data_IF_980699567841
#
_entry.id   IF_980699567841
#
_cell.length_a   1.000
_cell.length_b   1.000
_cell.length_c   1.000
_cell.angle_alpha   90.00
_cell.angle_beta   90.00
_cell.angle_gamma   90.00
#
_symmetry.space_group_name_H-M   'P 1'
#
loop_
_entity.id
_entity.type
_entity.pdbx_description
1 polymer ?
#
# COMPACT_ATOMS: atom_id res chain seq x y z
N UNK A 1 2.67 -40.30 -29.26
CA UNK A 1 2.39 -38.95 -28.86
C UNK A 1 2.24 -38.50 -27.62
N UNK A 2 3.08 -37.45 -27.45
CA UNK A 2 3.71 -36.90 -26.18
C UNK A 2 2.28 -36.24 -25.44
N UNK A 3 1.79 -36.84 -24.04
CA UNK A 3 1.16 -35.50 -23.68
C UNK A 3 1.39 -34.23 -23.00
N UNK A 4 0.36 -33.79 -22.80
CA UNK A 4 0.13 -32.36 -22.57
C UNK A 4 1.37 -31.78 -21.68
N UNK A 5 1.52 -32.40 -20.55
CA UNK A 5 2.29 -32.39 -19.22
C UNK A 5 3.53 -33.07 -19.49
N UNK A 6 3.86 -33.77 -20.49
CA UNK A 6 5.14 -34.44 -20.91
C UNK A 6 5.61 -33.02 -21.93
N UNK A 7 4.46 -32.47 -22.90
CA UNK A 7 4.91 -31.21 -23.59
C UNK A 7 5.24 -29.85 -23.02
N UNK A 8 4.79 -29.40 -21.82
CA UNK A 8 4.80 -28.55 -21.35
C UNK A 8 5.73 -28.72 -20.48
N UNK A 9 6.72 -29.81 -20.01
CA UNK A 9 8.09 -30.39 -19.19
C UNK A 9 9.42 -29.81 -20.49
N UNK A 10 9.00 -30.20 -21.75
CA UNK A 10 9.89 -30.09 -22.52
C UNK A 10 10.36 -28.63 -23.67
N UNK A 11 8.64 -27.97 -23.01
CA UNK A 11 8.91 -26.02 -23.76
C UNK A 11 9.49 -25.78 -22.58
N UNK A 12 9.07 -25.98 -20.94
CA UNK A 12 10.25 -25.40 -20.18
C UNK A 12 11.04 -25.59 -20.09
N UNK A 13 11.77 -26.97 -20.11
CA UNK A 13 13.09 -27.11 -20.04
C UNK A 13 14.01 -27.02 -21.29
N UNK A 14 13.33 -26.68 -22.57
CA UNK A 14 13.89 -25.83 -23.88
C UNK A 14 13.90 -24.30 -23.64
N UNK A 15 12.95 -24.51 -22.79
CA UNK A 15 13.03 -22.05 -23.11
C UNK A 15 14.29 -22.03 -21.86
N UNK A 16 14.21 -22.85 -20.66
CA UNK A 16 15.36 -22.99 -19.69
C UNK A 16 16.41 -23.04 -20.40
N UNK A 17 16.79 -23.83 -20.70
CA UNK A 17 18.12 -24.24 -21.52
C UNK A 17 19.00 -23.22 -22.46
N UNK A 18 18.33 -22.15 -23.40
CA UNK A 18 18.12 -21.23 -24.14
C UNK A 18 18.61 -19.80 -22.98
N UNK A 19 18.32 -19.71 -22.27
CA UNK A 19 18.42 -18.40 -21.10
C UNK A 19 19.51 -18.66 -20.55
N UNK A 20 19.69 -19.45 -20.08
CA UNK A 20 21.51 -19.85 -19.06
C UNK A 20 21.21 -19.43 -17.59
N UNK A 21 19.57 -19.25 -17.24
CA UNK A 21 19.27 -18.78 -15.99
C UNK A 21 19.18 -20.36 -15.02
N UNK A 22 20.20 -20.72 -14.53
CA UNK A 22 19.29 -21.36 -13.64
C UNK A 22 18.36 -20.94 -12.64
N UNK A 23 16.71 -21.72 -12.52
CA UNK A 23 15.71 -21.38 -11.92
C UNK A 23 16.20 -20.80 -10.27
N UNK A 24 16.55 -19.62 -9.97
CA UNK A 24 16.78 -18.99 -8.58
C UNK A 24 15.37 -19.78 -7.45
N UNK A 25 15.87 -20.57 -7.09
CA UNK A 25 14.43 -20.80 -6.03
C UNK A 25 14.10 -19.59 -5.47
N UNK A 26 12.73 -19.42 -5.47
CA UNK A 26 11.88 -18.56 -5.34
C UNK A 26 12.09 -17.87 -3.61
N UNK A 27 12.63 -18.47 -3.13
CA UNK A 27 13.03 -18.33 -1.61
C UNK A 27 14.23 -17.16 -1.59
N UNK A 28 15.48 -17.48 -2.56
CA UNK A 28 16.66 -17.01 -2.77
C UNK A 28 16.36 -15.45 -3.85
N UNK A 29 15.14 -15.48 -4.69
CA UNK A 29 14.86 -14.53 -5.58
C UNK A 29 14.30 -13.45 -4.48
N UNK A 30 13.26 -13.94 -3.82
CA UNK A 30 12.55 -12.52 -2.91
C UNK A 30 13.44 -12.36 -1.76
N UNK A 31 14.00 -13.28 -1.24
CA UNK A 31 14.88 -12.68 -0.18
C UNK A 31 16.54 -11.73 -1.40
N UNK A 32 16.95 -11.38 -2.45
CA UNK A 32 17.25 -10.60 -3.19
C UNK A 32 16.37 -9.58 -3.27
N UNK A 33 15.25 -9.29 -3.41
CA UNK A 33 14.22 -8.26 -3.73
C UNK A 33 14.32 -7.43 -2.10
N UNK A 34 13.89 -8.32 -1.14
CA UNK A 34 13.65 -7.30 0.05
C UNK A 34 14.80 -6.85 0.87
N UNK A 35 16.37 -7.30 -0.18
CA UNK A 35 17.46 -6.52 0.62
C UNK A 35 17.54 -5.34 -0.27
N UNK A 36 17.15 -5.44 -1.08
CA UNK A 36 16.85 -4.10 -2.21
C UNK A 36 16.21 -3.09 -1.44
N UNK A 37 14.94 -3.83 -1.20
CA UNK A 37 14.25 -2.87 -0.21
C UNK A 37 14.09 -2.69 0.50
N UNK A 38 14.93 -2.68 1.76
CA UNK A 38 15.11 -3.22 3.35
C UNK A 38 14.80 -1.82 3.86
N UNK A 39 15.14 -0.33 2.78
CA UNK A 39 14.25 0.80 3.27
C UNK A 39 13.00 0.90 3.83
N UNK A 40 12.38 0.49 2.73
CA UNK A 40 10.70 0.29 3.11
C UNK A 40 10.00 -0.50 3.73
N UNK A 41 11.41 -1.70 4.97
CA UNK A 41 10.74 -2.15 5.79
C UNK A 41 11.56 -1.93 7.18
N UNK A 42 10.11 -1.39 8.05
CA UNK A 42 10.26 -0.86 9.04
C UNK A 42 11.54 -2.17 9.89
N UNK A 43 12.27 -2.28 11.06
CA UNK A 43 12.65 -3.26 11.98
C UNK A 43 11.23 -4.07 12.96
N UNK A 44 11.39 -5.63 12.63
CA UNK A 44 10.54 -6.24 13.28
C UNK A 44 9.54 -6.23 14.35
N UNK A 45 10.80 -5.28 15.20
CA UNK A 45 9.57 -5.32 16.78
C UNK A 45 8.64 -4.23 16.80
N UNK A 46 8.73 -3.43 15.48
CA UNK A 46 8.06 -2.42 15.32
C UNK A 46 6.73 -2.74 14.12
N UNK A 47 6.50 -4.00 13.83
CA UNK A 47 5.57 -4.18 12.94
C UNK A 47 3.64 -4.04 13.50
N UNK A 48 3.37 -3.53 13.17
CA UNK A 48 1.72 -3.62 13.40
C UNK A 48 1.46 -4.70 12.31
N UNK A 49 0.16 -5.40 12.84
CA UNK A 49 -0.73 -6.21 11.83
C UNK A 49 -0.59 -6.36 10.28
N UNK A 50 -0.86 -4.53 9.99
CA UNK A 50 -0.84 -4.27 8.16
C UNK A 50 0.62 -5.29 7.92
N UNK A 51 1.88 -4.88 8.71
CA UNK A 51 3.42 -4.96 8.68
C UNK A 51 3.21 -7.11 8.58
N UNK A 52 2.75 -7.68 9.79
CA UNK A 52 3.15 -8.86 9.33
C UNK A 52 2.21 -9.48 8.26
N UNK A 53 1.38 -8.64 7.79
CA UNK A 53 0.34 -8.95 6.64
C UNK A 53 1.29 -8.82 5.73
N UNK A 54 2.04 -7.74 5.01
CA UNK A 54 2.70 -7.22 4.02
C UNK A 54 4.47 -8.20 4.46
N UNK A 55 4.97 -7.73 4.92
CA UNK A 55 6.11 -7.95 5.20
C UNK A 55 6.68 -9.62 5.31
N UNK A 56 5.72 -10.67 6.56
CA UNK A 56 5.73 -11.29 6.88
C UNK A 56 5.39 -12.47 6.06
N UNK A 57 5.23 -12.40 4.84
CA UNK A 57 4.52 -13.27 3.77
C UNK A 57 5.97 -13.21 3.21
N UNK A 58 6.42 -14.51 2.25
CA UNK A 58 7.50 -14.49 1.27
C UNK A 58 6.80 -14.24 0.07
N UNK A 59 5.76 -15.25 -0.52
CA UNK A 59 4.85 -14.86 -1.51
C UNK A 59 3.89 -14.61 -1.72
N UNK A 60 3.42 -13.55 -1.58
CA UNK A 60 1.79 -13.00 -1.58
C UNK A 60 0.89 -13.46 -2.15
N UNK A 61 0.93 -14.25 -2.96
CA UNK A 61 -0.08 -15.08 -3.92
C UNK A 61 -0.41 -16.55 -3.80
N UNK A 62 0.71 -17.03 -3.14
CA UNK A 62 0.67 -18.48 -2.31
C UNK A 62 0.78 -18.65 -0.76
N UNK A 63 0.05 -17.55 -0.42
CA UNK A 63 -0.12 -17.90 1.16
C UNK A 63 -1.23 -18.79 1.84
N UNK A 64 -1.34 -19.54 2.32
CA UNK A 64 -2.43 -20.45 2.34
C UNK A 64 -3.87 -19.77 2.82
N UNK A 65 -5.22 -20.46 2.58
CA UNK A 65 -6.25 -19.04 2.74
C UNK A 65 -6.17 -19.28 3.98
N UNK A 66 -6.17 -19.99 5.27
CA UNK A 66 -6.62 -19.91 6.86
C UNK A 66 -5.05 -18.74 7.14
N UNK A 67 -4.35 -18.65 6.42
CA UNK A 67 -3.65 -17.86 7.15
C UNK A 67 -3.46 -16.43 6.55
N UNK A 68 -4.02 -15.92 5.22
CA UNK A 68 -4.14 -15.11 4.42
C UNK A 68 -5.53 -14.63 4.70
N UNK A 69 -6.31 -15.40 5.57
CA UNK A 69 -7.69 -14.76 5.90
C UNK A 69 -7.22 -13.83 7.40
N UNK A 70 -6.66 -14.75 7.79
CA UNK A 70 -6.07 -14.23 9.28
C UNK A 70 -5.65 -13.08 9.71
N UNK A 71 -4.18 -13.21 8.52
CA UNK A 71 -3.65 -11.72 8.29
C UNK A 71 -4.06 -11.12 7.89
N UNK A 72 -5.28 -10.62 6.69
CA UNK A 72 -6.53 -10.00 6.69
C UNK A 72 -6.81 -9.27 7.23
N UNK A 73 -7.94 -10.09 8.46
CA UNK A 73 -8.59 -9.79 9.82
C UNK A 73 -7.80 -8.80 10.23
N UNK A 74 -6.87 -9.29 11.10
CA UNK A 74 -6.16 -8.54 12.15
C UNK A 74 -5.26 -7.53 11.46
N UNK A 75 -4.87 -7.32 9.99
CA UNK A 75 -4.79 -6.02 9.56
C UNK A 75 -5.92 -5.28 9.63
N UNK A 76 -7.14 -5.62 9.14
CA UNK A 76 -7.85 -4.57 8.88
C UNK A 76 -8.78 -4.39 9.76
N UNK A 77 -9.08 -5.28 10.63
CA UNK A 77 -9.43 -4.69 12.60
C UNK A 77 -8.30 -3.48 13.31
N UNK A 78 -7.13 -3.98 13.06
CA UNK A 78 -6.12 -2.92 13.60
C UNK A 78 -6.11 -1.65 12.97
N UNK A 79 -6.67 -1.47 11.59
CA UNK A 79 -6.57 -0.68 10.56
C UNK A 79 -7.77 0.50 11.03
N UNK A 80 -9.25 -0.19 11.17
CA UNK A 80 -9.87 0.35 11.46
C UNK A 80 -10.27 0.63 12.70
N UNK A 81 -10.02 0.10 13.72
CA UNK A 81 -9.48 0.58 15.37
C UNK A 81 -8.40 2.30 14.94
N UNK A 82 -7.44 1.79 14.57
CA UNK A 82 -6.38 2.98 14.48
C UNK A 82 -7.03 4.11 13.50
N UNK A 83 -8.25 4.38 13.02
CA UNK A 83 -8.77 5.39 12.02
C UNK A 83 -10.05 5.43 12.85
N UNK A 84 -10.98 4.93 13.30
CA UNK A 84 -11.66 5.11 14.53
C UNK A 84 -11.65 5.85 15.77
N UNK A 85 -10.32 5.20 16.62
CA UNK A 85 -9.89 6.44 17.33
C UNK A 85 -8.82 7.63 17.32
N UNK A 86 -8.17 7.63 15.62
CA UNK A 86 -7.48 8.97 15.49
C UNK A 86 -8.17 10.03 14.28
N UNK A 87 -9.26 9.63 13.87
CA UNK A 87 -9.55 10.49 13.05
C UNK A 87 -11.24 10.86 13.68
N UNK A 88 -11.29 12.29 13.61
CA UNK A 88 -12.72 13.09 14.32
C UNK A 88 -13.63 12.30 13.16
N UNK A 89 -13.33 12.64 12.09
CA UNK A 89 -14.58 12.40 10.81
C UNK A 89 -14.78 11.03 10.36
N UNK A 90 -14.44 10.28 10.51
CA UNK A 90 -14.31 8.54 10.36
C UNK A 90 -14.84 8.16 11.67
N UNK A 91 -14.75 8.61 12.89
CA UNK A 91 -14.97 8.44 14.46
C UNK A 91 -16.45 8.54 14.36
N UNK A 92 -16.97 9.91 13.53
CA UNK A 92 -18.50 10.36 13.69
C UNK A 92 -19.31 9.92 13.20
N UNK A 93 -18.38 9.38 11.25
CA UNK A 93 -19.26 8.39 10.38
C UNK A 93 -19.56 7.27 11.12
N UNK A 94 -18.47 6.58 12.00
CA UNK A 94 -18.72 5.52 12.92
C UNK A 94 -20.09 5.18 13.82
N UNK A 95 -20.01 6.20 14.62
CA UNK A 95 -21.17 6.37 15.08
C UNK A 95 -22.38 6.43 14.91
N UNK A 96 -22.21 7.47 13.64
CA UNK A 96 -23.60 7.81 12.97
C UNK A 96 -24.35 6.48 12.91
N UNK A 97 -23.47 5.92 12.15
CA UNK A 97 -23.91 3.89 11.88
C UNK A 97 -24.37 3.26 12.85
N UNK A 98 -23.58 3.47 14.08
CA UNK A 98 -24.13 2.63 15.59
C UNK A 98 -23.11 1.42 15.17
N UNK A 99 -21.46 1.80 14.48
CA UNK A 99 -20.32 0.78 14.65
C UNK A 99 -19.27 1.56 15.52
N UNK A 100 -18.77 0.04 15.68
CA UNK A 100 -16.95 0.39 16.65
C UNK A 100 -16.43 -0.78 16.75
N UNK A 101 -15.11 -0.40 17.28
CA UNK A 101 -13.99 -1.55 17.01
C UNK A 101 -14.30 -2.88 17.66
N UNK A 102 -15.19 -2.72 18.88
CA UNK A 102 -15.57 -3.71 19.44
C UNK A 102 -16.57 -4.52 18.90
N UNK A 103 -17.27 -4.33 17.40
CA UNK A 103 -18.41 -4.96 16.85
C UNK A 103 -17.70 -5.96 16.19
N UNK A 104 -16.25 -6.16 16.06
CA UNK A 104 -15.32 -6.52 14.69
C UNK A 104 -14.73 -7.62 15.20
N UNK A 105 -15.46 -8.67 15.54
CA UNK A 105 -14.92 -10.34 16.05
C UNK A 105 -14.33 -11.04 15.66
N UNK A 106 -15.07 -11.04 13.90
CA UNK A 106 -14.76 -12.59 13.27
C UNK A 106 -14.67 -11.55 11.53
N UNK A 107 -14.42 -12.44 10.50
CA UNK A 107 -13.97 -11.73 9.07
C UNK A 107 -15.71 -11.75 8.24
N UNK A 108 -16.40 -11.95 9.16
CA UNK A 108 -17.91 -11.56 8.79
C UNK A 108 -18.29 -10.05 8.64
N UNK A 109 -17.64 -9.75 10.04
CA UNK A 109 -18.28 -8.79 10.48
C UNK A 109 -17.17 -7.25 9.98
N UNK A 110 -16.32 -7.35 9.28
CA UNK A 110 -15.63 -6.72 8.45
C UNK A 110 -16.71 -5.97 7.79
N UNK A 111 -17.51 -6.35 7.10
CA UNK A 111 -18.66 -5.90 6.38
C UNK A 111 -19.30 -5.19 7.09
N UNK A 112 -19.32 -4.37 8.33
CA UNK A 112 -19.94 -3.66 9.21
C UNK A 112 -19.36 -2.56 9.04
N UNK A 113 -18.07 -2.36 8.77
CA UNK A 113 -16.86 -1.45 8.60
C UNK A 113 -17.38 -0.18 7.59
N UNK A 114 -17.71 0.98 7.83
CA UNK A 114 -18.45 2.20 7.08
C UNK A 114 -17.50 2.31 5.96
N UNK A 115 -17.97 1.96 5.00
CA UNK A 115 -17.03 2.43 3.65
C UNK A 115 -17.20 4.28 3.04
N UNK A 116 -15.74 4.69 2.56
CA UNK A 116 -16.08 5.93 2.37
C UNK A 116 -16.53 6.11 1.05
N UNK A 117 -17.33 6.67 0.23
CA UNK A 117 -17.45 6.70 -1.14
C UNK A 117 -16.35 7.77 -1.71
N UNK A 118 -16.37 7.21 -2.85
CA UNK A 118 -15.02 7.84 -3.49
C UNK A 118 -15.08 9.46 -4.09
N UNK A 119 -16.46 9.44 -4.13
CA UNK A 119 -16.77 11.40 -4.29
C UNK A 119 -16.16 12.18 -2.91
N UNK A 120 -15.94 11.21 -1.23
CA UNK A 120 -15.64 11.96 -0.75
C UNK A 120 -14.17 12.83 -0.84
N UNK A 121 -13.31 12.13 -1.97
CA UNK A 121 -11.88 12.29 -1.74
C UNK A 121 -11.50 13.11 -2.98
N UNK A 122 -13.02 13.31 -3.53
CA UNK A 122 -12.97 14.58 -4.72
C UNK A 122 -13.24 15.97 -4.17
N UNK A 123 -14.51 15.45 -3.34
CA UNK A 123 -15.29 17.27 -2.89
C UNK A 123 -14.24 17.75 -2.21
N UNK A 124 -12.93 18.23 -2.63
CA UNK A 124 -12.02 18.94 -1.39
C UNK A 124 -12.25 20.72 -2.07
N UNK A 125 -12.32 21.70 -1.00
CA UNK A 125 -12.20 22.93 -1.52
C UNK A 125 -10.81 23.88 -2.18
N UNK A 126 -11.14 24.13 -2.51
CA UNK A 126 -9.85 25.57 -3.55
C UNK A 126 -9.31 26.05 -2.32
N UNK A 127 -8.21 26.59 -2.57
CA UNK A 127 -7.38 27.76 -1.37
C UNK A 127 -6.94 27.44 -0.37
N UNK A 128 -7.40 28.16 0.98
CA UNK A 128 -6.67 27.90 2.24
C UNK A 128 -7.37 26.30 2.88
N UNK A 129 -8.74 26.64 2.55
CA UNK A 129 -9.75 25.42 3.13
C UNK A 129 -9.53 24.18 2.45
N UNK A 130 -8.26 24.15 1.26
CA UNK A 130 -7.85 22.49 1.48
C UNK A 130 -7.08 22.10 2.39
N UNK A 131 -5.94 22.83 2.84
CA UNK A 131 -5.57 22.52 4.23
C UNK A 131 -6.27 22.21 5.34
N UNK A 132 -7.44 22.28 5.56
CA UNK A 132 -8.42 21.86 6.40
C UNK A 132 -9.11 20.81 6.33
N UNK A 133 -9.47 20.29 4.97
CA UNK A 133 -10.07 19.59 4.20
C UNK A 133 -9.06 17.75 3.94
N UNK A 134 -7.79 18.25 4.08
CA UNK A 134 -6.38 17.52 4.18
C UNK A 134 -6.48 16.80 5.77
N UNK A 135 -6.20 17.79 6.41
CA UNK A 135 -6.35 17.49 7.88
C UNK A 135 -7.90 16.71 8.48
N UNK A 136 -8.92 16.94 8.05
CA UNK A 136 -10.05 15.70 8.36
C UNK A 136 -9.95 14.79 7.57
N UNK A 137 -9.20 14.23 7.00
CA UNK A 137 -9.07 13.20 5.58
C UNK A 137 -7.99 12.43 6.42
N UNK A 138 -7.05 13.01 6.85
CA UNK A 138 -5.76 12.71 7.55
C UNK A 138 -5.75 11.98 9.06
N UNK A 139 -5.26 10.52 9.27
CA UNK A 139 -5.46 10.27 10.66
C UNK A 139 -3.50 10.07 11.11
N UNK A 140 -3.62 10.58 12.03
CA UNK A 140 -2.32 10.82 12.95
C UNK A 140 -1.60 12.19 13.07
N UNK A 141 -0.71 12.55 13.58
CA UNK A 141 -0.25 14.04 13.30
C UNK A 141 0.42 15.04 11.86
N UNK A 142 -0.60 15.19 12.09
CA UNK A 142 -0.88 16.38 11.10
C UNK A 142 0.38 17.67 11.56
N UNK A 143 1.44 17.96 10.55
CA UNK A 143 2.30 18.71 10.60
C UNK A 143 1.51 20.42 10.43
N UNK A 144 2.49 21.39 11.49
CA UNK A 144 2.09 22.48 11.38
C UNK A 144 2.72 23.38 9.74
N UNK A 145 1.72 23.63 9.11
CA UNK A 145 2.57 24.21 7.51
C UNK A 145 1.92 25.66 7.61
N UNK A 146 3.15 26.36 6.45
CA UNK A 146 2.92 28.26 6.78
C UNK A 146 2.56 28.73 5.36
N UNK A 147 1.50 28.91 5.49
CA UNK A 147 0.85 29.51 3.90
C UNK A 147 1.21 30.84 3.84
N UNK A 148 2.47 31.34 3.03
CA UNK A 148 2.87 32.57 2.55
C UNK A 148 1.87 33.44 1.58
N UNK A 149 1.47 32.91 0.76
CA UNK A 149 0.61 33.62 -0.22
C UNK A 149 -0.97 33.67 0.25
N UNK A 150 -1.62 35.08 0.07
CA UNK A 150 -2.80 35.45 0.46
C UNK A 150 -3.75 34.57 -0.41
N UNK A 151 -3.69 33.97 -1.46
CA UNK A 151 -4.30 33.15 -2.53
C UNK A 151 -3.88 31.47 -2.65
N UNK A 152 -3.16 31.03 -1.65
CA UNK A 152 -2.61 29.37 -2.24
C UNK A 152 -3.32 28.62 -3.46
N UNK A 153 -2.62 27.79 -4.36
CA UNK A 153 -2.97 26.98 -4.86
C UNK A 153 -2.65 25.66 -4.09
N UNK A 154 -3.28 24.58 -4.32
CA UNK A 154 -3.26 23.46 -4.19
C UNK A 154 -2.17 22.71 -4.07
N UNK A 155 -1.39 23.22 -4.90
CA UNK A 155 -0.01 22.87 -5.59
C UNK A 155 1.13 23.38 -4.20
N UNK A 156 0.73 24.68 -3.62
CA UNK A 156 1.28 25.37 -2.45
C UNK A 156 1.11 25.02 -1.52
N UNK A 157 0.25 24.35 -1.02
CA UNK A 157 -0.23 23.58 -0.02
C UNK A 157 0.41 22.48 0.28
N UNK A 158 0.26 21.25 -0.89
CA UNK A 158 1.01 20.12 -1.06
C UNK A 158 2.28 20.46 -0.73
N UNK A 159 2.79 21.72 -1.24
CA UNK A 159 4.64 21.50 -1.67
C UNK A 159 4.99 21.64 0.18
N UNK A 160 3.91 22.41 0.66
CA UNK A 160 4.25 23.05 1.95
C UNK A 160 3.79 21.41 3.25
N UNK A 161 2.89 20.86 2.93
CA UNK A 161 2.28 19.88 3.42
C UNK A 161 3.60 18.58 3.08
N UNK A 162 4.14 18.63 1.95
CA UNK A 162 5.22 17.23 1.72
C UNK A 162 6.26 17.54 2.36
N UNK A 163 6.57 18.73 2.23
CA UNK A 163 8.22 19.66 2.72
C UNK A 163 8.42 18.91 4.62
N UNK A 164 7.28 19.17 5.03
CA UNK A 164 6.89 18.57 6.40
C UNK A 164 6.61 16.88 6.95
N UNK A 165 7.44 16.30 5.89
CA UNK A 165 7.12 14.76 5.85
C UNK A 165 6.02 14.07 5.37
N UNK A 166 4.39 14.80 4.98
CA UNK A 166 3.49 14.03 4.61
C UNK A 166 3.78 13.28 2.59
N UNK A 167 3.03 12.68 2.41
CA UNK A 167 3.27 11.91 1.31
C UNK A 167 2.05 12.56 0.37
N UNK A 168 1.67 13.27 0.15
CA UNK A 168 0.16 13.62 -0.32
C UNK A 168 0.01 13.52 -2.01
N UNK A 169 -0.24 11.90 -2.59
CA UNK A 169 -0.24 11.49 -3.69
C UNK A 169 -2.00 12.17 -3.83
N UNK A 170 -1.59 12.04 -6.19
CA UNK A 170 -2.77 12.34 -6.65
C UNK A 170 -3.08 11.79 -7.76
N UNK A 171 -4.63 11.45 -8.28
CA UNK A 171 -4.65 10.57 -9.58
C UNK A 171 -4.35 11.88 -10.76
N UNK A 172 -4.62 10.98 -11.92
CA UNK A 172 -4.56 11.89 -12.71
C UNK A 172 -5.95 12.92 -13.27
N UNK A 173 -6.45 12.56 -12.75
CA UNK A 173 -7.68 13.67 -12.79
C UNK A 173 -8.50 13.59 -14.06
N UNK A 174 -8.61 11.89 -14.51
CA UNK A 174 -9.66 11.83 -16.10
C UNK A 174 -11.07 11.90 -16.36
N UNK A 175 -11.39 12.10 -14.95
CA UNK A 175 -12.99 12.81 -14.87
C UNK A 175 -12.90 14.20 -14.19
N UNK A 176 -12.20 14.78 -14.68
CA UNK A 176 -11.98 16.46 -14.40
C UNK A 176 -11.84 16.53 -13.09
N UNK A 177 -11.96 15.86 -11.91
CA UNK A 177 -11.08 16.46 -10.76
C UNK A 177 -10.13 15.52 -10.16
N UNK A 178 -8.94 15.85 -9.37
CA UNK A 178 -8.12 14.77 -9.15
C UNK A 178 -8.61 14.38 -7.59
N UNK A 179 -8.22 13.43 -7.21
CA UNK A 179 -8.12 12.36 -5.97
C UNK A 179 -7.38 13.01 -5.28
N UNK A 180 -7.33 13.16 -3.87
CA UNK A 180 -5.94 13.47 -2.77
C UNK A 180 -6.02 12.46 -1.65
N UNK A 181 -4.60 12.04 -1.93
CA UNK A 181 -4.76 11.09 -0.77
C UNK A 181 -3.45 10.77 0.33
N UNK A 182 -3.13 12.05 1.47
CA UNK A 182 -2.30 12.41 2.29
C UNK A 182 -1.95 10.66 3.21
N UNK A 183 -1.16 10.32 3.36
CA UNK A 183 0.19 9.39 3.75
C UNK A 183 0.97 9.84 4.24
N UNK A 184 1.44 9.79 6.05
CA UNK A 184 2.67 9.01 6.63
C UNK A 184 3.55 8.35 5.49
N UNK A 185 5.21 8.84 6.02
CA UNK A 185 5.69 7.89 5.62
C UNK A 185 5.93 6.60 5.74
N UNK A 186 5.22 5.94 6.39
CA UNK A 186 5.26 4.58 7.20
C UNK A 186 4.68 3.94 6.06
N UNK A 187 3.22 4.10 6.13
CA UNK A 187 1.88 3.97 4.79
C UNK A 187 2.26 4.36 3.60
N UNK A 188 3.08 5.12 3.25
CA UNK A 188 3.53 5.33 1.69
C UNK A 188 4.49 4.43 1.27
N UNK A 189 5.39 4.15 2.12
CA UNK A 189 6.75 2.71 2.19
C UNK A 189 6.04 1.67 1.96
N UNK A 190 4.92 1.29 3.11
CA UNK A 190 3.95 0.66 2.53
C UNK A 190 3.53 -0.05 0.73
N UNK A 191 2.82 1.13 0.74
CA UNK A 191 2.43 0.99 -0.28
C UNK A 191 3.35 1.01 -1.59
N UNK A 192 4.44 1.57 -1.39
CA UNK A 192 5.79 1.19 -2.40
C UNK A 192 5.99 -0.21 -2.52
N UNK A 193 6.65 -0.70 -1.05
CA UNK A 193 6.94 -1.92 -1.07
C UNK A 193 5.94 -2.60 -1.38
N UNK A 194 4.65 -3.09 -1.00
CA UNK A 194 3.76 -3.61 -1.49
C UNK A 194 3.37 -3.95 -3.29
N UNK A 195 3.43 -2.94 -3.78
CA UNK A 195 3.05 -2.57 -5.24
C UNK A 195 4.44 -3.13 -6.02
N UNK A 196 5.59 -3.07 -5.37
CA UNK A 196 7.13 -3.61 -5.55
C UNK A 196 6.68 -5.57 -5.72
N UNK A 197 6.67 -5.73 -4.52
CA UNK A 197 6.57 -6.86 -4.45
C UNK A 197 5.40 -8.19 -4.77
N UNK A 198 4.61 -7.84 -4.94
CA UNK A 198 3.68 -7.86 -5.93
C UNK A 198 4.00 -8.35 -7.22
N UNK A 199 4.46 -7.18 -8.05
CA UNK A 199 4.78 -7.59 -9.25
C UNK A 199 6.51 -8.10 -9.39
N UNK A 200 7.12 -8.13 -8.43
CA UNK A 200 8.19 -9.06 -8.62
C UNK A 200 7.53 -10.76 -8.19
N UNK A 201 6.85 -11.05 -7.17
CA UNK A 201 6.30 -12.27 -6.75
C UNK A 201 5.41 -12.84 -8.59
N UNK A 202 4.75 -11.76 -9.24
CA UNK A 202 4.30 -12.11 -10.45
C UNK A 202 5.41 -12.44 -11.58
N UNK A 203 6.63 -11.60 -11.36
CA UNK A 203 7.93 -11.72 -12.22
C UNK A 203 8.72 -12.45 -12.24
N UNK A 204 8.64 -13.62 -11.09
CA UNK A 204 9.33 -14.69 -10.81
C UNK A 204 9.20 -15.70 -12.13
N UNK A 205 9.98 -16.60 -12.59
CA UNK A 205 11.73 -16.45 -12.17
C UNK A 205 12.08 -15.51 -13.04
N UNK A 206 11.49 -14.50 -14.07
CA UNK A 206 11.98 -13.79 -15.27
C UNK A 206 12.37 -12.36 -14.44
N UNK A 207 12.49 -11.54 -13.55
CA UNK A 207 13.29 -10.76 -13.13
C UNK A 207 14.49 -10.46 -12.80
N UNK A 208 15.21 -10.07 -13.61
CA UNK A 208 17.00 -9.83 -13.46
C UNK A 208 17.22 -8.53 -12.86
N UNK A 209 17.27 -8.82 -11.60
CA UNK A 209 17.61 -7.42 -10.29
C UNK A 209 19.19 -6.47 -10.83
N UNK A 210 20.06 -7.65 -11.37
CA UNK A 210 21.31 -7.18 -12.16
C UNK A 210 21.18 -6.00 -12.95
N UNK A 211 19.91 -5.96 -14.20
CA UNK A 211 19.88 -5.66 -15.55
C UNK A 211 18.97 -4.46 -15.23
N UNK A 212 17.57 -4.72 -14.83
CA UNK A 212 16.64 -4.16 -14.63
C UNK A 212 16.35 -3.31 -13.27
N UNK A 213 16.41 -1.96 -13.75
CA UNK A 213 16.59 -1.09 -12.97
C UNK A 213 15.75 -0.20 -12.70
N UNK A 214 14.42 -0.20 -13.38
CA UNK A 214 13.13 0.36 -13.69
C UNK A 214 12.10 0.67 -12.89
N UNK A 215 11.68 1.19 -12.08
CA UNK A 215 10.21 1.82 -11.61
C UNK A 215 9.29 1.14 -10.35
N UNK A 216 9.97 0.21 -9.97
CA UNK A 216 9.32 -0.60 -8.65
C UNK A 216 9.39 -0.02 -7.57
N UNK A 217 10.50 0.72 -7.27
CA UNK A 217 10.76 1.72 -6.43
C UNK A 217 11.69 2.86 -6.37
N UNK A 218 10.78 3.37 -6.40
CA UNK A 218 11.33 4.88 -6.36
C UNK A 218 12.77 5.05 -6.14
N UNK A 219 13.21 5.11 -6.90
CA UNK A 219 14.88 5.10 -6.41
C UNK A 219 15.46 4.40 -5.29
N UNK A 220 15.73 2.97 -5.70
CA UNK A 220 17.27 2.40 -5.12
C UNK A 220 18.09 3.08 -5.56
N UNK A 221 18.21 4.21 -4.93
CA UNK A 221 19.92 5.62 -4.78
C UNK A 221 19.11 5.71 -3.60
#
# INVERSE_FOLDING_TARGET
MLDVAQKDLIIRSTILLKTGMGEIPFDEYIKKFDRLESRYIPPKEEWLPPDEALYGVKDIYRVPLDKAKRLRFKAIKYTFKHHYENNRFYRNLCKEKGVSPDDIKREEDLMKIPLLPDKFFKNYPEGKEFAFWIANIYTGDLPSIFIKKKNPKIDDIMREFNRKGLKITYSSGTSGRHTFIPRDERTFNRAVYGGAKGFISMAYPRWDFDRVHGYLSLYAR
#
